data_IF_881060422517
#
_entry.id   IF_881060422517
#
_cell.length_a   1.000
_cell.length_b   1.000
_cell.length_c   1.000
_cell.angle_alpha   90.00
_cell.angle_beta   90.00
_cell.angle_gamma   90.00
#
_symmetry.space_group_name_H-M   'P 1'
#
loop_
_entity.id
_entity.type
_entity.pdbx_description
1 polymer ?
#
# COMPACT_ATOMS: atom_id res chain seq x y z
N UNK A 1 -6.53 19.24 -10.73
CA UNK A 1 -7.11 19.27 -12.77
C UNK A 1 -8.81 18.58 -11.96
N UNK A 2 -9.11 18.01 -11.43
CA UNK A 2 -10.94 17.83 -11.45
C UNK A 2 -10.90 19.31 -10.29
N UNK A 3 -10.80 19.79 -9.27
CA UNK A 3 -11.44 21.07 -8.58
C UNK A 3 -11.61 22.22 -9.39
N UNK A 4 -10.94 22.33 -10.54
CA UNK A 4 -10.25 23.36 -11.65
C UNK A 4 -12.17 23.47 -12.71
N UNK A 5 -11.69 22.01 -12.79
CA UNK A 5 -13.34 21.56 -13.52
C UNK A 5 -14.74 22.09 -13.22
N UNK A 6 -14.92 21.20 -11.60
CA UNK A 6 -15.80 21.81 -10.66
C UNK A 6 -16.00 23.26 -10.91
N UNK A 7 -14.80 24.12 -10.43
CA UNK A 7 -15.27 25.00 -10.02
C UNK A 7 -15.50 26.13 -11.24
N UNK A 8 -15.13 25.62 -12.31
CA UNK A 8 -15.54 26.26 -13.80
C UNK A 8 -17.30 25.54 -13.88
N UNK A 9 -17.62 24.75 -14.09
CA UNK A 9 -19.22 24.26 -13.86
C UNK A 9 -19.66 24.64 -12.74
N UNK A 10 -19.35 24.87 -11.65
CA UNK A 10 -20.36 25.70 -10.75
C UNK A 10 -20.76 27.13 -11.20
N UNK A 11 -19.14 28.07 -11.76
CA UNK A 11 -19.45 29.11 -12.07
C UNK A 11 -20.49 29.48 -13.16
N UNK A 12 -20.07 28.80 -14.22
CA UNK A 12 -21.18 28.69 -15.35
C UNK A 12 -22.70 28.47 -15.41
N UNK A 13 -22.89 27.54 -14.22
CA UNK A 13 -24.64 27.23 -13.83
C UNK A 13 -24.64 28.46 -13.00
N UNK A 14 -23.97 29.56 -12.47
CA UNK A 14 -24.60 30.44 -11.56
C UNK A 14 -24.37 30.44 -10.26
N UNK A 15 -23.36 28.98 -9.80
CA UNK A 15 -23.36 28.66 -8.49
C UNK A 15 -22.31 29.07 -7.86
N UNK A 16 -22.25 29.24 -6.62
CA UNK A 16 -21.07 29.71 -5.58
C UNK A 16 -20.12 28.77 -5.37
N UNK A 17 -19.03 28.74 -6.49
CA UNK A 17 -17.98 26.86 -6.27
C UNK A 17 -17.64 27.16 -5.00
N UNK A 18 -17.59 25.22 -4.45
CA UNK A 18 -17.14 25.03 -3.47
C UNK A 18 -15.33 25.31 -3.00
N UNK A 19 -14.96 25.76 -1.94
CA UNK A 19 -13.37 25.83 -1.53
C UNK A 19 -12.51 24.83 -1.78
N UNK A 20 -11.43 24.84 -2.10
CA UNK A 20 -10.88 23.51 -2.34
C UNK A 20 -11.07 22.44 -1.13
N UNK A 21 -11.18 22.84 -0.05
CA UNK A 21 -11.11 21.64 1.25
C UNK A 21 -12.50 21.36 1.41
N UNK A 22 -13.64 21.65 1.11
CA UNK A 22 -14.72 21.37 1.11
C UNK A 22 -15.09 19.99 -0.21
N UNK A 23 -14.82 20.68 -0.91
CA UNK A 23 -14.58 20.13 -2.30
C UNK A 23 -13.73 18.57 -1.74
N UNK A 24 -12.92 18.72 -1.22
CA UNK A 24 -12.10 17.35 -1.40
C UNK A 24 -12.93 16.29 -0.72
N UNK A 25 -13.03 17.23 0.81
CA UNK A 25 -14.42 16.27 1.63
C UNK A 25 -15.59 15.16 1.15
N UNK A 26 -16.14 16.15 0.51
CA UNK A 26 -17.00 15.55 -0.60
C UNK A 26 -16.72 14.50 -1.76
N UNK A 27 -15.68 15.05 -2.24
CA UNK A 27 -15.47 13.59 -2.77
C UNK A 27 -14.91 12.63 -1.93
N UNK A 28 -14.14 12.27 -1.05
CA UNK A 28 -13.74 11.23 -0.20
C UNK A 28 -15.17 10.48 0.51
N UNK A 29 -15.90 11.41 0.80
CA UNK A 29 -17.09 10.85 1.07
C UNK A 29 -17.90 9.73 0.21
N UNK A 30 -17.88 10.53 -1.22
CA UNK A 30 -18.85 10.14 -2.29
C UNK A 30 -17.78 8.88 -2.25
N UNK A 31 -16.50 8.91 -2.87
CA UNK A 31 -15.49 7.36 -3.09
C UNK A 31 -16.03 6.31 -2.39
N UNK A 32 -16.07 6.74 -0.63
CA UNK A 32 -15.90 5.77 0.31
C UNK A 32 -17.15 5.45 0.56
N UNK A 33 -18.17 5.92 -0.40
CA UNK A 33 -20.13 4.98 -0.37
C UNK A 33 -19.93 4.34 -1.73
N UNK A 34 -19.45 4.53 -2.57
CA UNK A 34 -18.66 3.88 -4.21
C UNK A 34 -18.44 2.67 -3.04
N UNK A 35 -17.04 2.58 -3.08
CA UNK A 35 -16.32 1.60 -2.54
C UNK A 35 -16.99 0.60 -1.60
N UNK A 36 -18.21 1.16 -0.75
CA UNK A 36 -18.95 0.52 0.24
C UNK A 36 -19.88 -0.06 -0.63
N UNK A 37 -20.79 0.24 -1.63
CA UNK A 37 -21.86 -0.47 -1.85
C UNK A 37 -21.29 -0.97 -3.15
N UNK A 38 -19.91 -1.52 -3.62
CA UNK A 38 -19.37 -2.21 -4.69
C UNK A 38 -18.71 -3.58 -4.00
N UNK A 39 -19.09 -3.76 -2.61
CA UNK A 39 -18.40 -5.00 -1.82
C UNK A 39 -19.98 -5.49 -1.80
N UNK A 40 -20.01 -5.94 -2.92
CA UNK A 40 -20.77 -7.48 -2.88
C UNK A 40 -19.03 -8.17 -3.18
N UNK A 41 -19.31 -9.40 -2.01
CA UNK A 41 -18.26 -9.54 -1.73
C UNK A 41 -17.50 -10.77 -3.27
N UNK A 42 -17.21 -9.60 -3.98
CA UNK A 42 -15.65 -10.49 -4.25
C UNK A 42 -14.45 -10.86 -3.64
N UNK A 43 -13.55 -11.88 -3.37
CA UNK A 43 -12.46 -11.72 -2.92
C UNK A 43 -11.49 -11.45 -3.51
N UNK A 44 -11.55 -9.80 -3.11
CA UNK A 44 -10.32 -9.28 -3.85
C UNK A 44 -9.20 -10.69 -4.17
N UNK A 45 -8.64 -10.91 -5.69
CA UNK A 45 -7.90 -12.51 -5.91
C UNK A 45 -6.90 -11.85 -4.61
N UNK A 46 -6.31 -12.96 -3.68
CA UNK A 46 -5.68 -12.91 -2.76
C UNK A 46 -4.09 -13.21 -3.16
N UNK A 47 -3.90 -12.85 -4.42
CA UNK A 47 -2.42 -12.94 -4.87
C UNK A 47 -1.56 -12.35 -4.16
N UNK A 48 -1.93 -11.34 -2.93
CA UNK A 48 -0.90 -10.62 -2.31
C UNK A 48 -0.36 -11.92 -1.70
N UNK A 49 -0.09 -12.74 -1.89
CA UNK A 49 1.17 -13.44 -1.06
C UNK A 49 2.47 -12.28 -0.56
N UNK A 50 1.68 -11.56 0.97
CA UNK A 50 2.71 -10.90 1.34
C UNK A 50 3.91 -11.38 2.17
N UNK A 51 5.33 -11.48 1.00
CA UNK A 51 6.05 -11.62 1.62
C UNK A 51 6.44 -10.98 2.92
N UNK A 52 6.84 -11.38 4.02
CA UNK A 52 7.32 -10.22 5.14
C UNK A 52 8.26 -10.60 5.60
N UNK A 53 9.40 -9.44 5.53
CA UNK A 53 10.90 -9.77 5.93
C UNK A 53 10.72 -9.64 8.26
N UNK A 54 10.89 -10.60 8.97
CA UNK A 54 11.46 -10.84 9.83
C UNK A 54 12.18 -10.79 10.54
N UNK A 55 12.62 -10.54 11.66
CA UNK A 55 14.27 -10.85 11.94
C UNK A 55 14.83 -12.66 12.60
N UNK A 56 15.68 -13.32 12.26
CA UNK A 56 15.67 -14.61 12.81
C UNK A 56 16.29 -14.45 14.61
N UNK A 57 16.78 -13.81 14.82
CA UNK A 57 17.06 -14.01 16.35
C UNK A 57 17.49 -12.71 16.90
N UNK A 58 16.42 -12.06 17.14
CA UNK A 58 16.91 -10.40 17.51
C UNK A 58 18.24 -9.86 16.83
N UNK A 59 18.77 -9.41 17.96
CA UNK A 59 20.18 -8.98 18.55
C UNK A 59 21.86 -9.56 18.20
N UNK A 60 21.04 -11.02 18.64
CA UNK A 60 22.04 -11.85 18.76
C UNK A 60 22.69 -12.02 16.95
N UNK A 61 24.24 -12.15 17.50
CA UNK A 61 24.77 -12.71 16.38
C UNK A 61 24.80 -14.09 15.85
N UNK A 62 24.19 -15.37 16.79
CA UNK A 62 23.78 -16.60 16.89
C UNK A 62 22.63 -16.67 16.08
N UNK A 63 22.54 -17.43 15.18
CA UNK A 63 21.62 -17.91 14.16
C UNK A 63 20.97 -16.83 12.87
N UNK A 64 22.42 -16.39 12.57
CA UNK A 64 22.30 -15.42 11.14
C UNK A 64 22.72 -16.54 10.45
N UNK A 65 21.72 -16.59 9.23
CA UNK A 65 22.12 -17.68 7.75
C UNK A 65 22.76 -16.73 6.58
N UNK A 66 22.61 -17.77 5.85
CA UNK A 66 23.73 -17.23 4.17
C UNK A 66 22.53 -16.78 3.60
N UNK A 67 22.72 -15.64 3.03
CA UNK A 67 21.65 -14.75 2.22
C UNK A 67 21.54 -16.11 1.22
N UNK A 68 20.66 -16.74 0.67
CA UNK A 68 20.27 -17.39 -0.70
C UNK A 68 20.83 -16.75 -2.24
N UNK A 69 20.96 -15.33 -2.18
CA UNK A 69 21.36 -14.56 -3.89
C UNK A 69 22.87 -14.54 -3.83
N UNK A 70 23.25 -13.99 -2.42
CA UNK A 70 25.08 -13.41 -2.21
C UNK A 70 25.63 -14.40 -1.27
N UNK A 71 25.49 -15.05 -0.61
CA UNK A 71 26.21 -15.71 0.43
C UNK A 71 26.21 -15.03 1.61
N UNK A 72 26.54 -13.43 1.79
CA UNK A 72 26.77 -13.08 2.94
C UNK A 72 25.51 -13.46 3.93
N UNK A 73 26.35 -13.78 5.52
CA UNK A 73 25.58 -13.32 6.57
C UNK A 73 24.18 -12.41 6.81
N UNK A 74 22.96 -12.59 7.06
CA UNK A 74 21.78 -11.89 6.97
C UNK A 74 21.21 -12.29 8.95
N UNK A 75 20.50 -11.37 8.84
CA UNK A 75 19.58 -11.81 10.59
C UNK A 75 18.45 -11.81 10.09
N UNK A 76 17.73 -11.66 8.72
CA UNK A 76 16.45 -11.39 7.65
C UNK A 76 16.41 -12.46 7.05
N UNK A 77 14.97 -13.12 7.41
CA UNK A 77 14.38 -13.63 6.41
C UNK A 77 12.95 -13.86 5.87
N UNK A 78 12.22 -13.85 4.95
CA UNK A 78 11.14 -13.92 4.38
C UNK A 78 10.18 -15.13 5.45
N UNK A 79 9.24 -14.16 6.23
CA UNK A 79 8.60 -15.47 7.46
C UNK A 79 7.55 -16.02 6.51
N UNK A 80 7.06 -16.12 5.49
CA UNK A 80 6.15 -16.80 4.34
C UNK A 80 6.79 -17.85 3.47
N UNK A 81 8.26 -17.82 3.14
CA UNK A 81 8.93 -18.43 2.28
C UNK A 81 10.29 -19.47 3.22
N UNK A 82 10.64 -19.33 4.11
CA UNK A 82 11.36 -19.45 5.15
C UNK A 82 12.98 -19.14 4.50
N UNK A 83 12.63 -18.14 3.16
CA UNK A 83 13.96 -18.16 2.79
C UNK A 83 15.26 -16.93 3.03
N UNK A 84 16.20 -17.24 3.80
CA UNK A 84 17.17 -16.12 4.08
C UNK A 84 17.53 -14.97 3.38
N UNK A 85 17.20 -13.62 3.36
CA UNK A 85 17.54 -12.64 2.34
C UNK A 85 18.60 -11.20 3.17
N UNK A 86 18.98 -10.60 2.42
CA UNK A 86 19.87 -9.87 2.75
C UNK A 86 18.92 -8.63 2.71
N UNK A 87 18.25 -7.73 3.18
CA UNK A 87 17.19 -6.62 3.77
C UNK A 87 17.46 -5.32 2.66
N UNK A 88 17.61 -5.75 1.14
CA UNK A 88 17.81 -4.61 0.10
C UNK A 88 16.20 -4.40 -0.82
N UNK A 89 16.00 -3.71 -1.07
CA UNK A 89 14.45 -3.23 -1.75
C UNK A 89 14.66 -3.90 -3.32
N UNK A 90 15.42 -4.27 -3.86
CA UNK A 90 15.33 -5.40 -4.82
C UNK A 90 15.43 -6.68 -4.64
N UNK A 91 15.57 -7.29 -3.27
CA UNK A 91 15.54 -8.54 -2.77
C UNK A 91 13.76 -9.02 -3.03
N UNK A 92 13.60 -9.99 -3.69
CA UNK A 92 12.08 -10.73 -3.47
C UNK A 92 12.77 -12.23 -3.45
N UNK A 93 12.12 -12.88 -2.48
CA UNK A 93 11.80 -14.36 -2.47
C UNK A 93 10.66 -14.97 -3.37
#
# INVERSE_FOLDING_TARGET
>A
NAFILHKELARSRGDVPLNQKAFRETLVVELAKVGSANTTAEPAPSLSCHHRPVHISGHSTLGRLRCRLCQAKTPIKCATCDVPLCFIPSRDC
#
